data_IF_469349826969
#
_entry.id   IF_469349826969
#
_cell.length_a   1.000
_cell.length_b   1.000
_cell.length_c   1.000
_cell.angle_alpha   90.00
_cell.angle_beta   90.00
_cell.angle_gamma   90.00
#
_symmetry.space_group_name_H-M   'P 1'
#
loop_
_entity.id
_entity.type
_entity.pdbx_description
1 polymer ?
#
# COMPACT_ATOMS: atom_id res chain seq x y z
N UNK A 1 -3.08 28.96 -13.75
CA UNK A 1 -3.78 27.33 -14.08
C UNK A 1 -3.86 26.76 -13.15
N UNK A 2 -5.14 25.62 -13.15
CA UNK A 2 -5.51 24.22 -11.82
C UNK A 2 -4.07 23.79 -12.44
N UNK A 3 -3.21 23.19 -11.04
CA UNK A 3 -2.63 21.82 -11.06
C UNK A 3 -3.49 20.74 -11.35
N UNK A 4 -3.09 20.23 -12.60
CA UNK A 4 -3.61 18.65 -12.67
C UNK A 4 -3.42 17.41 -11.61
N UNK A 5 -4.52 17.07 -10.89
CA UNK A 5 -4.06 15.93 -9.76
C UNK A 5 -3.90 14.83 -10.40
N UNK A 6 -3.12 13.95 -10.01
CA UNK A 6 -2.63 12.37 -10.54
C UNK A 6 -2.23 11.88 -9.38
N UNK A 7 -3.02 10.52 -9.28
CA UNK A 7 -2.39 9.41 -8.34
C UNK A 7 -1.67 8.53 -8.47
N UNK A 8 -0.50 9.55 -8.54
CA UNK A 8 1.21 8.86 -8.77
C UNK A 8 1.71 7.21 -7.74
N UNK A 9 0.66 7.82 -6.76
CA UNK A 9 1.49 6.44 -6.18
C UNK A 9 1.11 5.05 -6.16
N UNK A 10 0.02 4.98 -7.17
CA UNK A 10 -0.26 3.91 -7.55
C UNK A 10 1.22 3.52 -8.86
N UNK A 11 1.45 4.23 -9.29
CA UNK A 11 3.36 3.35 -10.32
C UNK A 11 4.32 3.60 -9.18
N UNK A 12 3.82 3.54 -7.77
CA UNK A 12 5.24 2.98 -7.29
C UNK A 12 5.87 1.58 -7.08
N UNK A 13 5.22 0.71 -7.38
CA UNK A 13 6.05 -0.57 -7.34
C UNK A 13 7.12 -0.53 -9.01
N UNK A 14 6.25 -0.19 -9.90
CA UNK A 14 6.37 -0.27 -11.45
C UNK A 14 7.82 0.80 -11.77
N UNK A 15 7.88 2.13 -10.85
CA UNK A 15 8.83 2.99 -11.20
C UNK A 15 10.07 2.30 -10.37
N UNK A 16 9.85 1.87 -9.19
CA UNK A 16 11.05 0.80 -8.58
C UNK A 16 11.94 -0.08 -9.04
N UNK A 17 11.11 -1.05 -10.12
CA UNK A 17 11.03 -1.83 -10.65
C UNK A 17 11.89 -1.59 -12.34
N UNK A 18 11.26 -0.58 -13.12
CA UNK A 18 12.57 0.04 -13.82
C UNK A 18 13.51 0.80 -13.41
N UNK A 19 13.77 1.39 -12.34
CA UNK A 19 14.74 1.90 -12.10
C UNK A 19 15.83 0.86 -11.52
N UNK A 20 15.72 -0.62 -11.03
CA UNK A 20 16.51 -1.47 -10.88
C UNK A 20 16.57 -2.34 -12.14
N UNK A 21 16.11 -1.93 -13.14
CA UNK A 21 16.60 -1.89 -14.65
C UNK A 21 17.87 -1.26 -15.51
N UNK A 22 17.54 0.20 -14.21
CA UNK A 22 18.81 1.46 -15.09
C UNK A 22 18.02 2.53 -15.84
N UNK A 23 16.96 2.34 -15.65
CA UNK A 23 16.22 3.30 -16.47
C UNK A 23 16.31 5.03 -15.69
N UNK A 24 16.63 5.61 -16.21
CA UNK A 24 15.92 7.20 -15.65
C UNK A 24 14.91 7.70 -15.56
N UNK A 25 15.04 8.64 -14.09
CA UNK A 25 13.89 9.52 -13.73
C UNK A 25 13.28 10.08 -15.08
N UNK A 26 13.70 10.50 -16.01
CA UNK A 26 13.31 11.34 -17.29
C UNK A 26 12.49 10.18 -18.01
N UNK A 27 13.14 9.35 -18.60
CA UNK A 27 12.53 7.81 -19.45
C UNK A 27 11.10 7.29 -19.07
N UNK A 28 11.22 7.51 -17.45
CA UNK A 28 9.86 6.15 -17.17
C UNK A 28 8.68 8.01 -16.70
N UNK A 29 9.57 9.41 -16.65
CA UNK A 29 8.22 10.25 -16.81
C UNK A 29 7.94 10.26 -18.65
N UNK A 30 8.54 10.61 -19.20
CA UNK A 30 8.18 10.20 -20.64
C UNK A 30 7.17 9.23 -20.94
N UNK A 31 7.19 8.18 -20.32
CA UNK A 31 6.43 7.01 -20.70
C UNK A 31 5.29 6.67 -20.39
N UNK A 32 4.99 7.46 -18.98
CA UNK A 32 3.70 7.92 -18.10
C UNK A 32 2.94 9.07 -18.73
N UNK A 33 4.00 10.09 -19.95
CA UNK A 33 3.46 10.94 -19.80
C UNK A 33 3.21 12.39 -18.17
N UNK A 34 4.39 12.20 -17.97
CA UNK A 34 4.29 12.76 -16.83
C UNK A 34 5.50 13.57 -16.74
N UNK A 35 5.81 14.81 -15.46
CA UNK A 35 7.08 15.12 -15.48
C UNK A 35 8.19 14.50 -14.58
N UNK A 36 9.39 14.98 -15.06
CA UNK A 36 10.54 14.29 -14.45
C UNK A 36 10.88 14.17 -12.88
N UNK A 37 10.17 15.78 -12.48
CA UNK A 37 9.58 16.05 -11.22
C UNK A 37 8.61 15.15 -10.40
N UNK A 38 7.31 15.07 -11.20
CA UNK A 38 6.52 14.30 -10.56
C UNK A 38 7.28 12.74 -9.75
N UNK A 39 7.89 11.93 -10.52
CA UNK A 39 8.81 10.79 -10.50
C UNK A 39 9.68 11.06 -9.42
N UNK A 40 10.42 12.24 -9.39
CA UNK A 40 11.54 12.51 -8.57
C UNK A 40 11.03 12.41 -7.13
N UNK A 41 9.88 13.43 -6.77
CA UNK A 41 9.05 13.25 -5.97
C UNK A 41 8.77 12.34 -5.44
N UNK A 42 7.83 10.92 -6.23
CA UNK A 42 7.24 10.23 -5.65
C UNK A 42 8.81 9.14 -4.86
N UNK A 43 9.93 9.19 -5.67
CA UNK A 43 10.86 8.43 -5.53
C UNK A 43 11.34 8.63 -3.98
N UNK A 44 11.56 10.39 -3.92
CA UNK A 44 11.64 10.63 -2.52
C UNK A 44 10.84 10.44 -1.47
N UNK A 45 9.66 10.31 -1.26
CA UNK A 45 8.70 10.00 -0.71
C UNK A 45 8.59 8.07 -0.43
N UNK A 46 8.87 7.57 -1.19
CA UNK A 46 8.81 5.96 -1.09
C UNK A 46 10.27 5.75 0.38
N UNK A 47 11.69 6.44 -0.87
CA UNK A 47 12.38 6.35 0.26
C UNK A 47 12.40 6.81 1.81
N UNK A 48 11.65 8.02 2.13
CA UNK A 48 11.74 8.88 3.23
C UNK A 48 10.94 7.30 3.88
N UNK A 49 9.75 7.17 3.30
CA UNK A 49 8.94 5.82 4.26
C UNK A 49 9.89 5.00 4.51
N UNK A 50 10.46 4.43 3.98
CA UNK A 50 11.31 3.34 3.94
C UNK A 50 12.17 3.45 4.80
N UNK A 51 12.82 4.74 5.25
CA UNK A 51 13.79 5.08 6.08
C UNK A 51 13.03 5.11 7.66
N UNK A 52 12.01 5.55 7.65
CA UNK A 52 10.96 5.60 9.05
C UNK A 52 10.92 4.38 9.54
N UNK A 53 10.83 3.31 8.74
CA UNK A 53 9.81 1.92 8.61
C UNK A 53 10.78 1.30 9.51
N UNK A 54 12.54 1.44 8.46
CA UNK A 54 13.45 0.98 8.88
C UNK A 54 13.75 1.68 10.56
N UNK A 55 13.70 2.54 10.84
CA UNK A 55 13.92 3.28 12.62
C UNK A 55 12.81 2.85 13.13
N UNK A 56 12.24 1.95 13.08
CA UNK A 56 10.77 1.10 13.39
C UNK A 56 9.44 2.36 13.37
N UNK A 57 9.19 3.55 12.71
CA UNK A 57 8.08 3.94 12.66
C UNK A 57 7.20 2.76 12.06
N UNK A 58 6.24 2.30 13.05
CA UNK A 58 4.54 1.74 12.50
C UNK A 58 3.63 2.57 11.85
N UNK A 59 2.91 2.72 10.58
CA UNK A 59 2.61 3.33 9.40
C UNK A 59 1.30 3.70 9.92
N UNK A 60 0.62 4.72 10.19
CA UNK A 60 -1.12 5.05 10.97
C UNK A 60 -1.83 4.59 9.34
N UNK A 61 -3.08 4.51 10.00
CA UNK A 61 -4.14 4.51 8.69
C UNK A 61 -3.88 5.79 8.71
N UNK A 62 -4.88 5.98 6.81
CA UNK A 62 -4.78 7.58 6.53
C UNK A 62 -5.90 7.60 7.26
N UNK A 63 -6.14 9.29 7.51
CA UNK A 63 -6.91 10.02 8.05
C UNK A 63 -7.14 10.63 9.18
N UNK A 64 -8.11 11.44 9.86
CA UNK A 64 -8.11 11.55 10.98
C UNK A 64 -7.89 10.09 12.13
N UNK A 65 -6.94 10.49 13.14
CA UNK A 65 -6.69 9.87 14.51
C UNK A 65 -7.87 9.54 14.60
N UNK A 66 -8.26 7.90 15.37
CA UNK A 66 -9.26 7.63 16.45
C UNK A 66 -9.01 8.60 17.38
N UNK A 67 -10.46 8.79 17.58
CA UNK A 67 -10.50 9.78 19.39
C UNK A 67 -10.33 8.82 20.57
N UNK A 68 -10.42 7.33 20.30
CA UNK A 68 -10.37 6.83 21.53
C UNK A 68 -9.73 5.66 21.05
N UNK A 69 -8.96 4.98 21.89
CA UNK A 69 -8.11 3.47 21.17
C UNK A 69 -9.58 2.67 21.36
N UNK A 70 -9.50 1.38 20.49
CA UNK A 70 -10.71 0.39 20.24
C UNK A 70 -10.63 -0.33 21.56
N UNK A 71 -11.71 -0.52 21.88
CA UNK A 71 -11.95 -1.20 23.72
C UNK A 71 -11.33 -2.44 23.56
N UNK A 72 -11.17 -3.38 24.33
CA UNK A 72 -10.66 -4.35 24.15
C UNK A 72 -11.57 -5.44 23.53
N UNK A 73 -12.61 -5.48 23.58
CA UNK A 73 -13.90 -6.18 22.99
C UNK A 73 -14.00 -5.89 21.90
N UNK A 74 -14.34 -4.78 21.55
CA UNK A 74 -13.91 -4.30 19.86
C UNK A 74 -12.77 -4.99 19.17
N UNK A 75 -11.66 -4.97 19.76
CA UNK A 75 -10.38 -5.94 18.93
C UNK A 75 -10.89 -7.49 18.86
N UNK A 76 -11.34 -8.12 19.53
CA UNK A 76 -11.57 -9.21 19.89
C UNK A 76 -12.53 -9.99 19.12
N UNK A 77 -13.90 -8.61 18.79
CA UNK A 77 -14.71 -8.56 17.86
C UNK A 77 -14.75 -9.12 16.34
N UNK A 78 -13.13 -7.97 16.06
CA UNK A 78 -12.75 -7.98 14.90
C UNK A 78 -11.81 -8.52 14.57
N UNK A 79 -10.99 -9.76 15.31
CA UNK A 79 -10.44 -10.66 15.25
C UNK A 79 -11.09 -11.32 15.23
N UNK A 80 -12.02 -11.82 15.65
CA UNK A 80 -13.39 -13.37 15.40
C UNK A 80 -14.29 -13.43 14.24
N UNK A 81 -14.44 -11.94 14.12
CA UNK A 81 -15.18 -11.99 12.37
C UNK A 81 -14.22 -12.28 11.34
N UNK A 82 -12.48 -11.77 11.55
CA UNK A 82 -11.59 -12.39 10.60
C UNK A 82 -10.91 -13.73 10.50
N UNK A 83 -11.26 -14.38 11.62
CA UNK A 83 -10.88 -15.66 11.84
C UNK A 83 -11.92 -16.63 11.74
N UNK A 84 -13.62 -15.93 11.71
CA UNK A 84 -14.70 -16.71 10.81
C UNK A 84 -14.58 -16.51 9.56
N UNK A 85 -14.76 -15.33 8.56
CA UNK A 85 -14.32 -15.52 7.26
C UNK A 85 -13.26 -16.29 6.68
N UNK A 86 -12.12 -16.63 7.45
CA UNK A 86 -11.25 -17.36 7.32
C UNK A 86 -11.47 -19.04 7.31
N UNK A 87 -11.71 -19.18 8.26
CA UNK A 87 -12.22 -20.61 8.09
C UNK A 87 -13.74 -21.01 6.98
N UNK A 88 -14.33 -20.52 6.92
CA UNK A 88 -15.41 -20.17 5.94
C UNK A 88 -14.81 -20.19 4.68
N UNK A 89 -13.62 -19.36 4.44
CA UNK A 89 -12.86 -19.71 3.04
C UNK A 89 -11.91 -21.32 2.77
N UNK A 90 -11.64 -21.33 4.08
CA UNK A 90 -10.93 -22.40 3.80
C UNK A 90 -12.05 -23.86 3.71
N UNK A 91 -12.98 -23.30 4.17
CA UNK A 91 -14.38 -24.54 3.90
C UNK A 91 -14.55 -24.81 2.74
N UNK A 92 -14.61 -23.43 2.33
CA UNK A 92 -14.84 -23.39 0.28
C UNK A 92 -14.57 -24.22 0.07
N UNK A 93 -13.04 -23.77 -0.02
CA UNK A 93 -11.74 -24.40 -0.38
C UNK A 93 -11.72 -26.18 -0.52
N UNK A 94 -12.07 -26.51 0.81
CA UNK A 94 -12.14 -28.39 1.19
C UNK A 94 -12.75 -28.37 0.36
N UNK A 95 -14.28 -28.40 0.01
CA UNK A 95 -15.42 -28.69 -0.53
C UNK A 95 -15.35 -28.39 -1.58
N UNK A 96 -14.61 -27.63 -2.48
CA UNK A 96 -14.26 -28.14 -4.32
C UNK A 96 -13.62 -28.44 -4.33
N UNK A 97 -12.63 -28.93 -3.24
CA UNK A 97 -11.53 -29.99 -3.41
C UNK A 97 -11.48 -31.19 -3.51
N UNK A 98 -12.87 -31.20 -2.69
CA UNK A 98 -13.81 -33.09 -2.80
C UNK A 98 -13.16 -33.44 -1.56
N UNK A 99 -12.72 -32.69 -0.11
CA UNK A 99 -12.08 -33.48 0.63
C UNK A 99 -13.05 -32.60 1.93
N UNK A 100 -13.86 -33.29 2.19
CA UNK A 100 -15.04 -33.31 3.59
C UNK A 100 -14.27 -33.72 4.69
#
# INVERSE_FOLDING_TARGET
MARKYTKIEILSEEVFRRKEVGETNREIAESYGLTKDQIKQLVKRQNRKARLIAKGYVPRSKGRPQKNAPDEETRRNKELAELRMQVELLQNFLSEAGRK
#
